data_IF_082814822070
#
_entry.id   IF_082814822070
#
_cell.length_a   1.000
_cell.length_b   1.000
_cell.length_c   1.000
_cell.angle_alpha   90.00
_cell.angle_beta   90.00
_cell.angle_gamma   90.00
#
_symmetry.space_group_name_H-M   'P 1'
#
loop_
_entity.id
_entity.type
_entity.pdbx_description
1 polymer ?
#
# COMPACT_ATOMS: atom_id res chain seq x y z
N UNK A 1 -52.25 -25.56 -1.91
CA UNK A 1 -52.19 -27.03 -1.90
C UNK A 1 -52.59 -27.47 -0.88
N UNK A 2 -53.56 -28.55 -0.49
CA UNK A 2 -53.98 -29.14 0.50
C UNK A 2 -52.82 -30.24 0.76
N UNK A 3 -52.03 -30.01 1.58
CA UNK A 3 -51.24 -31.06 2.07
C UNK A 3 -51.89 -32.47 2.52
N UNK A 4 -52.08 -33.27 1.98
CA UNK A 4 -52.71 -34.58 2.36
C UNK A 4 -51.82 -35.55 3.30
N UNK A 5 -51.89 -35.18 4.27
CA UNK A 5 -51.62 -35.76 5.59
C UNK A 5 -51.48 -36.76 5.96
N UNK A 6 -50.21 -38.01 5.20
CA UNK A 6 -50.21 -39.63 5.32
C UNK A 6 -50.38 -40.00 6.72
N UNK A 7 -51.25 -40.60 6.84
CA UNK A 7 -51.69 -40.71 8.60
C UNK A 7 -50.82 -41.61 9.40
N UNK A 8 -49.68 -42.39 8.56
CA UNK A 8 -48.48 -43.10 9.02
C UNK A 8 -47.38 -42.27 9.33
N UNK A 9 -47.38 -40.83 8.70
CA UNK A 9 -45.77 -40.17 9.03
C UNK A 9 -45.86 -40.46 10.63
N UNK A 10 -44.48 -40.58 11.60
CA UNK A 10 -44.54 -40.79 12.64
C UNK A 10 -44.19 -39.09 13.24
N UNK A 11 -43.93 -38.21 12.29
CA UNK A 11 -43.79 -37.03 12.82
C UNK A 11 -45.17 -35.86 12.33
N UNK A 12 -45.63 -36.48 12.07
CA UNK A 12 -47.83 -36.24 12.59
C UNK A 12 -48.31 -36.75 13.31
N UNK A 13 -47.64 -37.23 13.94
CA UNK A 13 -47.97 -38.17 15.12
C UNK A 13 -47.62 -37.58 16.06
N UNK A 14 -46.04 -36.71 16.08
CA UNK A 14 -45.26 -35.76 17.03
C UNK A 14 -46.17 -34.49 17.37
N UNK A 15 -46.17 -33.91 16.18
CA UNK A 15 -46.86 -32.63 16.27
C UNK A 15 -48.30 -32.52 16.01
N UNK A 16 -49.01 -33.75 16.62
CA UNK A 16 -50.07 -33.75 16.77
C UNK A 16 -50.73 -32.90 17.89
N UNK A 17 -51.88 -32.29 18.05
CA UNK A 17 -52.62 -31.80 19.09
C UNK A 17 -52.79 -32.91 20.68
N UNK A 18 -52.46 -32.20 21.81
CA UNK A 18 -52.75 -33.14 23.25
C UNK A 18 -54.43 -33.55 23.11
N UNK A 19 -55.07 -34.84 23.26
CA UNK A 19 -56.34 -34.87 23.04
C UNK A 19 -57.28 -34.69 23.76
N UNK A 20 -56.72 -33.99 25.01
CA UNK A 20 -57.36 -33.54 26.35
C UNK A 20 -57.05 -31.62 26.77
N UNK A 21 -56.46 -31.25 25.38
CA UNK A 21 -56.20 -30.00 25.79
C UNK A 21 -57.64 -28.91 25.90
N UNK A 22 -57.77 -28.05 27.19
CA UNK A 22 -58.23 -27.35 27.60
C UNK A 22 -58.15 -26.03 26.40
N UNK A 23 -59.79 -24.74 26.15
CA UNK A 23 -59.93 -24.33 25.22
C UNK A 23 -58.59 -22.92 25.72
N UNK A 24 -57.84 -22.69 26.66
CA UNK A 24 -57.18 -21.94 27.08
C UNK A 24 -55.86 -22.32 26.79
N UNK A 25 -55.48 -23.56 27.09
CA UNK A 25 -53.83 -23.87 26.46
C UNK A 25 -54.16 -24.21 24.79
N UNK A 26 -55.38 -24.50 24.20
CA UNK A 26 -55.40 -23.60 22.73
C UNK A 26 -55.11 -23.18 22.14
N UNK A 27 -55.17 -21.59 22.86
CA UNK A 27 -55.07 -20.56 22.64
C UNK A 27 -53.61 -20.73 22.74
N UNK A 28 -52.96 -20.89 23.82
CA UNK A 28 -51.92 -20.22 24.16
C UNK A 28 -50.89 -21.57 23.50
N UNK A 29 -51.10 -22.36 22.99
CA UNK A 29 -50.17 -22.98 21.81
C UNK A 29 -50.33 -22.53 20.47
N UNK A 30 -51.62 -21.60 19.97
CA UNK A 30 -51.69 -21.30 18.86
C UNK A 30 -50.88 -19.81 18.77
N UNK A 31 -50.84 -19.22 19.97
CA UNK A 31 -50.14 -17.92 20.13
C UNK A 31 -48.40 -18.48 19.79
N UNK A 32 -48.48 -19.51 20.69
CA UNK A 32 -46.54 -19.80 20.73
C UNK A 32 -46.04 -20.01 19.02
N UNK A 33 -47.05 -20.91 18.53
CA UNK A 33 -47.19 -21.41 17.09
C UNK A 33 -47.25 -20.36 15.96
N UNK A 34 -48.41 -19.33 16.34
CA UNK A 34 -47.73 -18.18 15.50
C UNK A 34 -46.69 -17.30 15.69
N UNK A 35 -46.11 -17.20 17.03
CA UNK A 35 -44.78 -16.43 17.29
C UNK A 35 -43.87 -17.34 16.78
N UNK A 36 -43.68 -18.52 16.79
CA UNK A 36 -43.04 -19.18 15.91
C UNK A 36 -42.59 -19.01 14.52
N UNK A 37 -43.90 -19.25 13.84
CA UNK A 37 -43.97 -19.35 13.09
C UNK A 37 -43.48 -17.73 12.05
N UNK A 38 -43.78 -16.69 12.89
CA UNK A 38 -43.12 -15.25 13.10
C UNK A 38 -42.08 -15.25 12.84
N UNK A 39 -41.29 -15.94 13.69
CA UNK A 39 -39.80 -15.76 13.87
C UNK A 39 -38.76 -16.39 12.91
N UNK A 40 -39.40 -17.86 12.59
CA UNK A 40 -38.89 -18.56 11.41
C UNK A 40 -39.09 -17.77 10.06
N UNK A 41 -40.48 -16.77 9.95
CA UNK A 41 -40.37 -16.05 8.69
C UNK A 41 -39.22 -14.77 8.47
N UNK A 42 -39.25 -14.30 9.47
CA UNK A 42 -38.22 -13.52 9.74
C UNK A 42 -36.71 -13.91 9.41
N UNK A 43 -36.17 -15.05 10.17
CA UNK A 43 -34.97 -15.26 9.92
C UNK A 43 -35.11 -15.79 8.22
N UNK A 44 -36.19 -16.40 8.08
CA UNK A 44 -35.94 -16.75 6.44
C UNK A 44 -35.69 -15.96 5.65
N UNK A 45 -36.44 -14.16 5.57
CA UNK A 45 -36.19 -13.17 5.12
C UNK A 45 -34.33 -12.63 5.25
N UNK A 46 -34.48 -12.53 6.89
CA UNK A 46 -32.54 -12.64 7.00
C UNK A 46 -31.91 -13.28 6.28
N UNK A 47 -31.99 -14.46 5.86
CA UNK A 47 -31.26 -15.34 5.08
C UNK A 47 -31.09 -14.98 3.69
N UNK A 48 -32.57 -14.84 3.32
CA UNK A 48 -32.71 -14.26 1.95
C UNK A 48 -31.92 -13.14 1.58
N UNK A 49 -32.34 -12.54 2.59
CA UNK A 49 -31.05 -10.89 2.23
C UNK A 49 -29.61 -11.22 2.27
N UNK A 50 -29.59 -11.95 3.48
CA UNK A 50 -28.03 -12.07 3.14
C UNK A 50 -27.22 -12.79 1.84
N UNK A 51 -28.16 -13.76 1.23
CA UNK A 51 -28.35 -14.74 0.40
C UNK A 51 -27.92 -13.93 -1.27
N UNK A 52 -28.61 -12.48 -0.84
CA UNK A 52 -28.69 -11.88 -1.62
C UNK A 52 -27.81 -10.31 -1.40
N UNK A 53 -26.87 -10.33 -0.95
CA UNK A 53 -26.08 -9.53 -0.64
C UNK A 53 -24.71 -10.70 -1.07
N UNK A 54 -24.53 -11.42 -0.61
CA UNK A 54 -23.42 -12.83 -0.82
C UNK A 54 -23.90 -12.89 -3.02
N UNK A 55 -24.83 -12.67 -3.60
CA UNK A 55 -24.82 -12.68 -4.96
C UNK A 55 -24.27 -11.41 -5.19
N UNK A 56 -24.47 -10.29 -4.41
CA UNK A 56 -23.92 -9.20 -5.32
C UNK A 56 -22.46 -8.80 -5.25
N UNK A 57 -21.99 -9.96 -4.02
CA UNK A 57 -20.58 -9.78 -4.00
C UNK A 57 -19.84 -10.89 -4.69
N UNK A 58 -20.33 -11.74 -5.11
CA UNK A 58 -19.81 -12.57 -6.39
C UNK A 58 -19.73 -11.75 -8.00
N UNK A 59 -20.06 -10.92 -8.01
CA UNK A 59 -20.02 -9.63 -8.76
C UNK A 59 -19.01 -8.57 -8.51
N UNK A 60 -18.40 -8.53 -7.78
CA UNK A 60 -17.36 -7.78 -7.25
C UNK A 60 -16.10 -8.72 -7.15
N UNK A 61 -14.98 -8.21 -8.00
CA UNK A 61 -13.89 -8.52 -8.69
C UNK A 61 -12.97 -8.41 -6.91
N UNK A 62 -12.08 -9.12 -6.56
CA UNK A 62 -11.27 -8.26 -5.59
C UNK A 62 -9.35 -9.02 -6.29
N UNK A 63 -8.96 -7.54 -5.85
CA UNK A 63 -7.36 -7.20 -6.30
C UNK A 63 -6.53 -7.08 -5.06
N UNK A 64 -5.71 -7.85 -5.08
CA UNK A 64 -4.70 -7.67 -3.62
C UNK A 64 -3.47 -7.30 -4.62
N UNK A 65 -2.98 -6.03 -3.80
CA UNK A 65 -1.39 -5.25 -4.28
C UNK A 65 -0.63 -5.95 -3.00
N UNK A 66 0.75 -6.40 -3.97
CA UNK A 66 1.92 -7.42 -2.86
C UNK A 66 2.82 -6.71 -3.00
N UNK A 67 4.34 -6.66 -2.18
CA UNK A 67 5.28 -6.60 -2.70
C UNK A 67 6.01 -5.97 -1.48
N UNK A 68 7.55 -6.07 -1.38
CA UNK A 68 8.38 -5.07 -0.42
C UNK A 68 7.79 -3.68 -0.17
N UNK A 69 8.51 -3.21 0.96
CA UNK A 69 8.49 -1.60 1.14
C UNK A 69 8.90 -0.90 -0.04
N UNK A 70 8.48 0.53 -0.68
CA UNK A 70 8.53 0.87 -1.50
C UNK A 70 8.90 0.49 -2.83
N UNK A 71 8.17 -0.90 -3.25
CA UNK A 71 7.86 -1.46 -4.58
C UNK A 71 6.65 -0.63 -5.87
N UNK A 72 6.21 0.53 -5.24
CA UNK A 72 5.35 1.06 -6.11
C UNK A 72 3.90 0.63 -5.98
N UNK A 73 3.45 -0.44 -4.86
CA UNK A 73 1.92 -0.56 -5.21
C UNK A 73 1.02 0.54 -4.79
N UNK A 74 1.27 1.63 -4.09
CA UNK A 74 0.26 2.40 -4.05
C UNK A 74 0.59 3.89 -4.78
N UNK A 75 1.42 3.79 -5.83
CA UNK A 75 2.12 4.62 -6.89
C UNK A 75 0.52 3.64 -7.84
N UNK A 76 0.94 2.64 -8.42
CA UNK A 76 0.11 1.79 -8.76
C UNK A 76 -1.52 1.68 -8.45
N UNK A 77 -1.83 1.73 -7.56
CA UNK A 77 -3.53 2.26 -7.08
C UNK A 77 -3.82 3.52 -7.24
N UNK A 78 -2.77 4.63 -7.12
CA UNK A 78 -2.86 6.06 -7.74
C UNK A 78 -3.49 6.06 -9.46
N UNK A 79 -2.55 5.38 -9.73
CA UNK A 79 -2.19 4.93 -11.41
C UNK A 79 -4.14 4.13 -12.05
N UNK A 80 -4.66 3.55 -10.80
CA UNK A 80 -5.75 2.72 -11.28
C UNK A 80 -7.04 3.74 -11.08
N UNK A 81 -6.94 4.54 -10.12
CA UNK A 81 -7.62 5.69 -9.55
C UNK A 81 -7.87 6.68 -10.30
N UNK A 82 -6.49 7.46 -10.93
CA UNK A 82 -6.38 8.11 -12.08
C UNK A 82 -7.56 8.06 -13.02
N UNK A 83 -7.23 6.70 -13.26
CA UNK A 83 -7.89 6.63 -14.83
C UNK A 83 -9.22 5.92 -14.55
N UNK A 84 -9.76 5.54 -13.73
CA UNK A 84 -11.67 4.90 -13.27
C UNK A 84 -12.22 5.66 -11.95
N UNK A 85 -11.27 6.62 -11.40
CA UNK A 85 -12.13 7.33 -10.92
C UNK A 85 -11.38 8.32 -10.48
N UNK A 86 -12.00 9.44 -11.74
CA UNK A 86 -11.17 10.91 -12.05
C UNK A 86 -11.83 11.58 -10.91
N UNK A 87 -13.28 12.14 -10.66
CA UNK A 87 -13.75 12.73 -10.05
C UNK A 87 -13.23 13.30 -8.56
N UNK A 88 -13.48 11.66 -7.91
CA UNK A 88 -12.99 11.19 -6.87
C UNK A 88 -11.32 11.93 -6.36
N UNK A 89 -10.97 11.75 -7.77
CA UNK A 89 -9.22 11.66 -7.39
C UNK A 89 -8.98 13.24 -7.62
N UNK A 90 -9.86 13.97 -8.25
CA UNK A 90 -9.45 15.63 -8.62
C UNK A 90 -9.76 16.41 -7.12
N UNK A 91 -11.05 16.17 -6.52
CA UNK A 91 -11.04 16.45 -5.37
C UNK A 91 -9.96 15.95 -4.06
N UNK A 92 -9.49 15.09 -3.97
CA UNK A 92 -8.45 14.03 -3.58
C UNK A 92 -7.13 15.22 -3.65
N UNK A 93 -6.76 15.70 -5.01
CA UNK A 93 -5.61 16.37 -5.49
C UNK A 93 -5.28 17.19 -4.27
N UNK A 94 -6.29 18.27 -4.01
CA UNK A 94 -5.77 19.43 -3.50
C UNK A 94 -5.12 18.94 -1.43
N UNK A 95 -5.73 17.64 -1.18
CA UNK A 95 -5.12 17.08 0.18
C UNK A 95 -3.94 16.75 -0.01
N UNK A 96 -3.35 16.13 -1.01
CA UNK A 96 -2.18 15.75 -1.29
C UNK A 96 -0.55 17.03 -0.84
N UNK A 97 -1.20 18.22 -1.33
CA UNK A 97 -0.34 19.65 -1.22
C UNK A 97 0.64 19.07 0.28
N UNK A 98 -0.31 18.95 1.86
CA UNK A 98 0.77 18.57 2.87
C UNK A 98 1.50 18.16 2.84
N UNK A 99 1.21 16.72 2.31
CA UNK A 99 2.00 15.30 2.03
C UNK A 99 3.45 15.49 1.07
N UNK A 100 2.91 16.43 0.01
CA UNK A 100 4.17 17.24 -0.89
C UNK A 100 5.02 17.69 0.04
N UNK A 101 4.73 18.61 0.65
CA UNK A 101 5.33 19.65 1.51
C UNK A 101 6.07 18.93 2.51
N UNK A 102 5.51 17.93 3.02
CA UNK A 102 5.97 16.85 4.52
C UNK A 102 7.51 15.95 3.38
N UNK A 103 6.86 15.89 2.25
CA UNK A 103 7.85 15.04 1.76
C UNK A 103 9.33 15.88 1.42
N UNK A 104 9.29 17.30 1.26
CA UNK A 104 9.77 18.44 0.66
C UNK A 104 10.89 18.55 2.23
N UNK A 105 10.14 18.77 2.92
CA UNK A 105 10.32 19.43 4.19
C UNK A 105 11.60 17.89 4.99
N UNK A 106 11.12 16.71 4.58
CA UNK A 106 11.82 15.54 5.56
C UNK A 106 13.16 15.55 4.74
N UNK A 107 12.72 15.77 3.38
CA UNK A 107 14.26 15.51 2.37
C UNK A 107 15.34 16.18 2.75
N UNK A 108 14.70 17.66 2.95
CA UNK A 108 15.83 18.80 3.30
C UNK A 108 16.17 18.48 5.03
N UNK A 109 15.63 18.17 5.96
CA UNK A 109 16.06 17.36 7.15
C UNK A 109 16.47 16.12 7.41
N UNK A 110 16.43 15.10 6.36
CA UNK A 110 17.36 14.33 6.12
C UNK A 110 19.20 14.19 5.76
N UNK A 111 18.60 15.71 4.60
CA UNK A 111 20.53 16.13 4.38
C UNK A 111 20.76 16.81 5.67
N UNK A 112 20.21 17.84 5.97
CA UNK A 112 20.92 18.25 7.69
C UNK A 112 21.05 17.46 8.03
N UNK A 113 20.34 16.20 8.66
CA UNK A 113 20.69 15.48 9.40
C UNK A 113 22.20 14.98 9.24
N UNK A 114 22.15 14.46 8.13
CA UNK A 114 23.34 13.44 7.47
C UNK A 114 24.12 14.58 7.23
N UNK A 115 24.71 15.90 7.61
CA UNK A 115 25.76 16.50 7.26
C UNK A 115 25.88 17.16 8.73
N UNK A 116 25.34 16.39 9.58
CA UNK A 116 25.67 17.14 11.31
C UNK A 116 25.48 16.36 11.81
N UNK A 117 25.90 14.92 11.20
CA UNK A 117 25.90 13.63 12.27
C UNK A 117 27.20 13.32 12.93
N UNK A 118 26.65 13.55 14.68
CA UNK A 118 28.43 13.00 15.32
C UNK A 118 28.83 11.36 14.84
N UNK A 119 29.89 11.65 14.90
CA UNK A 119 31.24 10.26 14.61
C UNK A 119 30.42 9.18 15.53
N UNK A 120 29.85 8.89 15.77
CA UNK A 120 29.82 7.61 17.58
C UNK A 120 28.72 6.88 16.69
N UNK A 121 28.12 6.32 15.69
CA UNK A 121 27.41 5.12 14.73
C UNK A 121 28.01 4.87 13.45
N UNK A 122 28.96 5.49 12.72
CA UNK A 122 29.26 5.21 11.37
C UNK A 122 30.75 4.45 12.19
N UNK A 123 31.03 2.82 12.34
CA UNK A 123 32.02 1.89 12.07
C UNK A 123 32.00 2.02 10.64
N UNK A 124 33.37 2.70 10.16
CA UNK A 124 33.13 2.38 8.47
C UNK A 124 33.11 4.19 7.74
N UNK A 125 33.60 4.97 8.18
CA UNK A 125 33.23 6.41 7.34
C UNK A 125 32.87 7.43 8.13
N UNK A 126 33.75 8.51 8.36
CA UNK A 126 33.49 9.94 8.44
C UNK A 126 33.25 10.80 7.49
N UNK A 127 32.48 11.59 7.44
CA UNK A 127 32.51 12.37 6.06
C UNK A 127 33.74 13.06 6.10
N UNK A 128 34.10 13.12 5.13
CA UNK A 128 35.19 13.46 4.62
C UNK A 128 35.27 14.33 4.52
N UNK A 129 33.96 15.40 3.95
CA UNK A 129 33.97 16.44 3.89
C UNK A 129 34.01 17.77 4.83
N UNK A 130 34.78 18.74 5.05
CA UNK A 130 35.00 19.48 6.43
C UNK A 130 33.28 20.34 5.65
N UNK A 131 32.46 20.02 6.86
CA UNK A 131 31.32 21.13 7.63
C UNK A 131 32.18 22.59 7.39
N UNK A 132 31.68 23.33 5.89
CA UNK A 132 32.02 24.76 5.83
C UNK A 132 31.10 25.83 6.74
N UNK A 133 31.28 26.72 7.37
CA UNK A 133 30.83 27.76 7.87
C UNK A 133 29.27 27.87 7.21
N UNK A 134 29.26 27.66 5.87
CA UNK A 134 28.00 28.28 5.27
C UNK A 134 26.73 26.52 5.48
N UNK A 135 27.20 25.88 5.74
CA UNK A 135 26.74 24.51 6.35
C UNK A 135 25.69 24.67 7.34
N UNK A 136 26.94 25.67 8.51
CA UNK A 136 26.00 25.80 9.74
C UNK A 136 25.58 26.70 9.71
N UNK A 137 25.12 28.02 8.98
CA UNK A 137 24.30 29.10 8.90
C UNK A 137 23.27 28.48 8.08
N UNK A 138 23.40 27.64 7.21
CA UNK A 138 21.81 27.34 6.46
C UNK A 138 21.18 26.24 7.93
N UNK A 139 22.06 25.17 8.02
CA UNK A 139 21.46 24.36 9.37
C UNK A 139 20.41 25.63 10.17
N UNK A 140 21.34 27.04 10.45
CA UNK A 140 20.39 27.60 11.34
C UNK A 140 18.92 28.17 10.97
N UNK A 141 18.96 28.92 9.50
CA UNK A 141 18.19 29.41 8.62
C UNK A 141 17.11 28.05 8.73
N UNK A 142 17.49 27.13 8.33
CA UNK A 142 16.57 25.94 7.40
C UNK A 142 15.87 25.24 9.47
N UNK A 143 15.76 25.86 10.38
CA UNK A 143 15.69 25.01 11.50
C UNK A 143 13.83 25.11 12.05
N UNK A 144 13.35 26.24 11.10
CA UNK A 144 11.94 26.43 10.90
C UNK A 144 11.48 24.79 10.84
N UNK A 145 12.03 24.46 9.65
CA UNK A 145 11.35 23.24 8.99
C UNK A 145 11.47 22.30 10.05
N UNK A 146 11.55 22.00 10.80
CA UNK A 146 11.86 21.00 11.88
C UNK A 146 10.38 21.10 12.64
N UNK A 147 9.80 22.28 12.81
CA UNK A 147 8.54 22.68 13.14
C UNK A 147 7.62 22.58 12.27
N UNK A 148 7.86 22.45 11.20
CA UNK A 148 7.00 22.44 10.08
C UNK A 148 6.51 20.80 9.88
N UNK A 149 7.70 20.10 10.09
CA UNK A 149 7.62 18.81 9.87
C UNK A 149 6.58 17.93 11.16
N UNK A 150 6.75 18.93 12.46
CA UNK A 150 6.30 17.97 13.57
C UNK A 150 4.86 18.61 13.21
N UNK A 151 4.13 19.56 12.70
CA UNK A 151 2.81 20.43 12.57
C UNK A 151 2.43 19.45 11.13
N UNK A 152 3.17 19.55 9.95
CA UNK A 152 2.30 18.92 8.73
C UNK A 152 2.31 16.90 9.48
N UNK A 153 3.06 16.58 10.64
CA UNK A 153 2.97 15.36 10.79
C UNK A 153 1.59 14.88 11.74
N UNK A 154 1.46 16.11 12.63
CA UNK A 154 0.39 16.57 13.60
C UNK A 154 -1.01 16.14 12.26
N UNK A 155 -1.08 17.36 11.81
CA UNK A 155 -2.27 17.27 10.54
C UNK A 155 -2.68 16.20 10.42
N UNK A 156 -1.55 15.73 9.50
CA UNK A 156 -1.70 14.21 8.92
C UNK A 156 -2.24 13.06 9.89
N UNK A 157 -1.53 13.59 11.17
CA UNK A 157 -1.60 12.18 12.30
C UNK A 157 -2.61 11.91 12.99
N UNK A 158 -3.49 12.84 13.05
CA UNK A 158 -4.83 12.30 14.44
C UNK A 158 -5.02 10.86 14.39
N UNK A 159 -3.98 10.58 15.23
CA UNK A 159 -3.79 8.78 15.50
C UNK A 159 -2.80 7.89 14.95
N UNK A 160 -1.83 8.67 14.92
CA UNK A 160 -0.44 7.83 15.15
C UNK A 160 0.15 7.80 16.21
N UNK A 161 -0.49 6.21 17.17
CA UNK A 161 0.63 5.69 17.73
C UNK A 161 1.78 5.36 17.14
N UNK A 162 2.96 5.83 17.48
CA UNK A 162 4.30 5.42 17.66
C UNK A 162 4.09 3.85 17.80
N UNK A 163 4.12 2.60 16.90
CA UNK A 163 4.20 1.21 17.22
C UNK A 163 5.81 1.81 17.76
N UNK A 164 5.97 1.63 18.82
CA UNK A 164 7.51 1.42 19.45
C UNK A 164 7.78 -0.13 19.08
N UNK A 165 8.58 -0.83 18.06
CA UNK A 165 8.62 -1.89 17.98
C UNK A 165 9.68 -2.49 18.61
N UNK A 166 9.36 -3.53 19.60
CA UNK A 166 9.79 -3.87 20.61
C UNK A 166 11.30 -4.51 20.28
N UNK A 167 12.54 -4.61 21.05
CA UNK A 167 13.91 -4.97 20.55
C UNK A 167 14.05 -6.05 19.85
N UNK A 168 15.20 -6.21 19.16
CA UNK A 168 15.91 -7.22 18.37
C UNK A 168 15.55 -8.56 18.33
N UNK A 169 15.71 -9.02 17.20
CA UNK A 169 15.67 -10.03 16.46
C UNK A 169 14.64 -11.19 16.10
N UNK A 170 14.71 -11.00 14.53
CA UNK A 170 13.28 -11.74 13.87
C UNK A 170 12.18 -11.02 12.96
N UNK A 171 12.41 -10.07 12.55
CA UNK A 171 11.35 -9.10 11.81
C UNK A 171 11.30 -10.42 10.37
N UNK A 172 10.01 -11.00 10.49
CA UNK A 172 9.80 -12.35 8.97
C UNK A 172 9.81 -11.41 8.15
N UNK A 173 10.56 -12.59 7.33
CA UNK A 173 10.19 -12.29 5.80
C UNK A 173 9.14 -12.83 4.96
N UNK A 174 8.71 -13.75 5.52
CA UNK A 174 7.31 -13.59 4.92
C UNK A 174 5.66 -13.47 5.42
N UNK A 175 4.80 -13.99 4.94
CA UNK A 175 3.65 -13.73 6.24
C UNK A 175 3.14 -14.68 6.78
N UNK A 176 3.65 -15.67 6.33
CA UNK A 176 3.14 -17.30 6.96
C UNK A 176 3.74 -17.47 8.02
N UNK A 177 4.93 -17.24 8.78
CA UNK A 177 6.03 -17.40 9.92
C UNK A 177 5.60 -16.96 10.95
N UNK A 178 5.26 -17.66 12.11
CA UNK A 178 4.86 -17.60 13.32
C UNK A 178 5.81 -16.64 14.15
N UNK A 179 5.29 -16.02 15.48
CA UNK A 179 6.26 -15.80 16.20
C UNK A 179 7.36 -16.61 17.02
N UNK A 180 8.14 -16.19 17.00
CA UNK A 180 8.77 -17.69 17.98
C UNK A 180 9.53 -16.41 19.58
N UNK A 181 8.97 -17.10 20.84
CA UNK A 181 9.79 -16.46 21.99
C UNK A 181 11.41 -16.25 22.10
N UNK A 182 12.10 -15.57 21.94
CA UNK A 182 12.29 -14.95 23.56
C UNK A 182 13.66 -14.00 23.53
N UNK A 183 13.66 -12.99 24.04
CA UNK A 183 14.75 -12.35 24.81
C UNK A 183 14.63 -10.73 24.39
N UNK A 184 15.43 -9.89 25.45
CA UNK A 184 15.43 -8.23 25.09
C UNK A 184 16.60 -7.61 24.88
N UNK A 185 16.90 -6.98 24.15
CA UNK A 185 18.21 -6.10 24.39
C UNK A 185 17.24 -4.76 23.01
N UNK A 186 17.23 -3.57 23.81
CA UNK A 186 16.32 -2.41 23.48
C UNK A 186 17.78 -1.43 23.01
N UNK A 187 17.59 -0.95 21.39
CA UNK A 187 18.43 -0.28 20.47
C UNK A 187 17.39 0.80 20.15
N UNK A 188 17.84 1.68 20.04
CA UNK A 188 16.61 3.18 19.92
C UNK A 188 16.83 3.29 18.31
N UNK A 189 15.46 3.01 17.50
CA UNK A 189 16.12 3.84 15.89
C UNK A 189 14.95 4.51 15.77
N UNK A 190 15.00 5.24 14.61
CA UNK A 190 14.00 5.98 14.36
C UNK A 190 12.57 6.02 14.16
N UNK A 191 11.72 6.40 14.93
CA UNK A 191 10.37 6.52 14.94
C UNK A 191 9.52 6.36 13.28
N UNK A 192 8.93 5.74 12.70
CA UNK A 192 8.04 5.48 12.09
C UNK A 192 7.06 5.85 12.00
N UNK A 193 6.56 7.03 10.94
CA UNK A 193 5.52 8.03 10.70
C UNK A 193 4.43 7.51 9.80
N UNK A 194 3.15 7.03 10.08
CA UNK A 194 2.04 6.81 9.26
C UNK A 194 0.99 7.51 9.57
N UNK A 195 -0.07 7.20 8.11
CA UNK A 195 -1.00 8.01 7.73
C UNK A 195 -1.99 6.75 8.24
N UNK A 196 -2.98 6.92 9.02
CA UNK A 196 -4.51 5.68 9.12
C UNK A 196 -5.65 5.80 7.82
N UNK A 197 -5.40 7.34 7.29
CA UNK A 197 -6.47 7.45 6.46
C UNK A 197 -6.40 9.35 6.45
N UNK A 198 -6.17 9.65 4.79
CA UNK A 198 -5.40 10.69 4.62
C UNK A 198 -7.14 11.26 3.99
N UNK A 199 -8.41 10.60 3.95
CA UNK A 199 -9.38 11.08 3.92
C UNK A 199 -10.05 11.60 4.80
N UNK A 200 -9.90 11.28 6.48
CA UNK A 200 -10.52 12.01 7.16
C UNK A 200 -10.14 13.77 6.91
N UNK A 201 -9.24 13.88 6.28
CA UNK A 201 -8.61 15.80 6.25
C UNK A 201 -9.66 15.88 5.15
N UNK A 202 -10.31 15.13 4.17
CA UNK A 202 -11.38 16.01 3.28
C UNK A 202 -12.40 16.51 3.65
N UNK A 203 -12.97 16.04 5.28
CA UNK A 203 -14.19 16.40 6.05
C UNK A 203 -13.57 17.63 7.21
N UNK A 204 -12.33 18.35 6.75
CA UNK A 204 -12.31 19.97 7.33
C UNK A 204 -13.05 20.57 6.72
N UNK A 205 -14.26 21.14 6.91
CA UNK A 205 -14.99 21.52 6.40
C UNK A 205 -14.55 23.48 6.12
N UNK A 206 -14.19 23.47 5.22
CA UNK A 206 -13.85 25.34 4.51
C UNK A 206 -15.21 25.77 4.76
N UNK A 207 -15.33 26.57 5.91
CA UNK A 207 -16.50 27.44 6.03
C UNK A 207 -17.07 27.76 7.19
N UNK A 208 -17.52 28.05 8.30
CA UNK A 208 -17.92 29.43 8.53
C UNK A 208 -18.08 29.18 10.31
N UNK A 209 -17.03 30.23 11.00
CA UNK A 209 -16.41 30.43 12.04
C UNK A 209 -18.13 31.48 12.63
N UNK A 210 -18.74 30.28 13.15
CA UNK A 210 -20.06 31.10 13.61
C UNK A 210 -20.60 30.69 15.27
N UNK A 211 -19.65 29.55 15.71
CA UNK A 211 -19.93 28.99 17.37
C UNK A 211 -18.51 28.82 17.63
N UNK A 212 -18.34 29.71 18.30
CA UNK A 212 -17.24 29.69 19.57
C UNK A 212 -17.26 28.66 20.34
N UNK A 213 -15.83 27.21 19.89
CA UNK A 213 -16.01 26.71 20.74
C UNK A 213 -13.67 26.67 20.39
N UNK A 214 -13.41 27.11 21.16
CA UNK A 214 -12.02 27.10 21.34
C UNK A 214 -11.59 25.46 21.32
N UNK A 215 -11.61 25.02 20.51
CA UNK A 215 -10.35 23.73 19.95
C UNK A 215 -9.01 24.72 20.01
N UNK A 216 -7.98 24.00 20.78
CA UNK A 216 -6.33 24.71 20.86
C UNK A 216 -5.95 24.63 19.29
N UNK A 217 -5.39 25.51 19.02
CA UNK A 217 -4.20 25.41 18.19
C UNK A 217 -4.01 24.71 17.25
N UNK A 218 -4.50 23.97 16.46
CA UNK A 218 -4.27 23.57 14.92
C UNK A 218 -3.88 24.79 14.50
N UNK A 219 -2.44 24.32 14.16
CA UNK A 219 -1.31 25.55 13.18
C UNK A 219 -2.03 25.40 11.86
N UNK A 220 -2.50 26.73 11.26
CA UNK A 220 -3.24 27.04 9.98
C UNK A 220 -2.33 26.43 9.05
N UNK A 221 -3.15 25.56 8.02
CA UNK A 221 -2.23 25.06 7.02
C UNK A 221 -0.91 26.35 5.96
N UNK A 222 -2.14 27.56 5.87
CA UNK A 222 -1.45 28.92 5.67
C UNK A 222 -0.07 29.24 6.35
N UNK A 223 0.20 29.30 7.08
CA UNK A 223 1.34 29.46 7.85
C UNK A 223 2.51 28.41 8.06
N UNK A 224 2.16 27.17 7.94
CA UNK A 224 2.90 26.29 7.07
C UNK A 224 3.91 26.40 5.79
N UNK A 225 2.40 26.51 4.62
CA UNK A 225 3.06 27.32 3.18
C UNK A 225 4.02 28.30 3.29
N UNK A 226 3.30 29.29 3.79
CA UNK A 226 4.11 30.64 4.30
C UNK A 226 5.94 30.09 4.74
N UNK A 227 5.83 29.39 5.82
CA UNK A 227 7.54 28.71 6.24
C UNK A 227 8.09 28.35 5.16
N UNK A 228 7.16 27.75 4.64
CA UNK A 228 8.12 26.62 3.00
C UNK A 228 8.69 27.53 2.09
N UNK A 229 7.81 28.77 2.20
CA UNK A 229 8.07 29.62 0.88
C UNK A 229 8.98 30.12 1.40
N UNK A 230 8.96 30.78 2.74
CA UNK A 230 10.77 31.74 2.76
C UNK A 230 11.68 31.31 3.03
N UNK A 231 11.69 29.86 3.20
CA UNK A 231 12.95 28.80 3.47
C UNK A 231 13.04 28.63 1.81
N UNK A 232 12.51 28.79 0.95
CA UNK A 232 13.39 28.47 -0.14
C UNK A 232 14.30 28.47 -1.18
N UNK A 233 14.94 29.59 -0.73
CA UNK A 233 16.42 29.84 -1.41
C UNK A 233 16.87 29.15 -0.89
N UNK A 234 17.35 29.15 0.95
CA UNK A 234 17.57 28.31 1.59
C UNK A 234 17.94 26.59 1.34
N UNK A 235 16.78 26.06 1.03
CA UNK A 235 16.54 24.89 0.21
C UNK A 235 17.37 24.68 -0.81
N UNK A 236 17.20 25.22 -1.58
CA UNK A 236 17.47 25.19 -2.88
C UNK A 236 19.17 25.50 -2.78
N UNK A 237 19.90 25.83 -2.20
CA UNK A 237 21.22 26.43 -1.60
C UNK A 237 21.90 25.50 -1.18
N UNK A 238 20.84 24.50 0.11
CA UNK A 238 21.63 23.25 0.58
C UNK A 238 21.33 22.27 -0.42
N UNK A 239 20.45 22.13 -1.40
CA UNK A 239 20.22 20.99 -2.29
C UNK A 239 21.30 20.79 -3.91
N UNK A 240 21.31 22.34 -4.11
CA UNK A 240 22.49 22.48 -4.98
C UNK A 240 24.30 22.00 -4.37
N UNK A 241 24.31 22.10 -3.78
CA UNK A 241 25.68 21.96 -2.98
C UNK A 241 26.62 20.92 -3.07
N UNK A 242 27.97 21.50 -3.63
CA UNK A 242 28.63 20.08 -4.38
C UNK A 242 28.93 18.92 -2.84
N UNK A 243 29.01 19.45 -2.03
CA UNK A 243 29.10 18.43 -0.67
C UNK A 243 27.76 17.60 -0.38
N UNK A 244 27.12 18.16 -0.10
CA UNK A 244 26.04 17.30 -0.49
C UNK A 244 25.44 16.46 -1.53
N UNK A 245 25.60 16.96 -2.98
CA UNK A 245 25.90 15.89 -4.40
C UNK A 245 26.60 15.32 -4.42
N UNK A 246 27.75 15.23 -3.92
CA UNK A 246 28.97 14.29 -3.67
C UNK A 246 28.38 12.62 -2.68
N UNK A 247 27.93 13.45 -1.83
CA UNK A 247 27.38 12.47 -0.67
C UNK A 247 26.49 12.14 -0.87
N UNK A 248 25.24 12.47 -1.13
CA UNK A 248 23.92 11.21 -1.99
C UNK A 248 24.82 10.49 -3.30
N UNK A 249 25.71 10.86 -4.12
CA UNK A 249 26.53 9.78 -5.36
C UNK A 249 26.91 8.87 -4.28
N UNK A 250 27.57 9.06 -3.31
CA UNK A 250 28.50 7.59 -2.64
C UNK A 250 27.39 7.00 -2.16
N UNK A 251 25.88 7.20 -1.89
CA UNK A 251 25.09 6.51 -1.27
C UNK A 251 25.29 6.79 0.23
N UNK A 252 25.34 7.73 1.30
CA UNK A 252 25.73 7.99 2.34
C UNK A 252 24.57 8.72 3.56
N UNK A 253 24.21 9.71 2.52
CA UNK A 253 22.71 10.22 2.26
C UNK A 253 21.90 9.22 1.32
N UNK A 254 20.86 8.86 2.09
CA UNK A 254 19.95 7.84 1.79
C UNK A 254 18.09 8.45 1.70
N UNK A 255 18.38 9.20 0.66
CA UNK A 255 16.28 9.97 0.28
C UNK A 255 15.96 9.36 -0.19
N UNK A 256 14.43 9.04 0.01
CA UNK A 256 13.54 8.52 -1.12
C UNK A 256 13.67 8.97 -2.25
N UNK A 257 13.60 7.68 -3.25
CA UNK A 257 13.77 7.79 -4.54
C UNK A 257 13.38 8.86 -5.55
N UNK A 258 12.14 9.46 -4.99
CA UNK A 258 11.36 10.71 -5.79
C UNK A 258 11.65 12.10 -5.31
N UNK A 259 12.83 12.28 -4.30
CA UNK A 259 13.34 13.32 -3.16
C UNK A 259 13.86 14.04 -4.26
N UNK A 260 14.49 13.80 -5.75
CA UNK A 260 15.34 14.67 -6.70
C UNK A 260 14.45 15.21 -7.58
N UNK A 261 12.94 14.39 -7.89
CA UNK A 261 11.78 15.50 -8.24
C UNK A 261 11.13 16.38 -7.53
N UNK A 262 10.76 16.27 -6.27
CA UNK A 262 10.91 17.53 -5.80
C UNK A 262 11.42 18.60 -5.42
N UNK A 263 13.11 18.38 -5.16
CA UNK A 263 13.81 19.04 -4.51
C UNK A 263 14.53 19.88 -6.17
N UNK A 264 14.52 19.68 -7.17
CA UNK A 264 14.81 19.76 -8.45
C UNK A 264 13.90 20.93 -8.88
N UNK A 265 12.38 20.64 -7.77
CA UNK A 265 11.38 22.26 -9.02
C UNK A 265 10.57 22.86 -7.32
N UNK A 266 11.72 23.18 -6.58
CA UNK A 266 11.69 23.83 -5.47
C UNK A 266 10.61 25.04 -5.73
N UNK A 267 11.06 25.69 -6.72
CA UNK A 267 10.35 27.14 -7.54
C UNK A 267 9.05 27.35 -7.41
N UNK A 268 8.38 25.66 -8.17
CA UNK A 268 7.14 25.94 -8.46
C UNK A 268 6.46 24.99 -7.07
N UNK A 269 6.62 24.32 -6.57
CA UNK A 269 6.45 23.79 -5.10
C UNK A 269 6.44 24.08 -4.08
N UNK A 270 7.17 25.50 -3.91
CA UNK A 270 7.26 26.03 -2.52
C UNK A 270 6.07 27.35 -2.53
N UNK A 271 5.71 27.81 -4.00
CA UNK A 271 4.88 29.05 -3.72
C UNK A 271 3.15 29.13 -3.25
N UNK A 272 2.84 30.43 -2.64
CA UNK A 272 1.89 30.18 -1.89
C UNK A 272 0.47 29.23 -2.33
N UNK A 273 0.30 30.03 -3.53
CA UNK A 273 -0.54 29.14 -4.24
C UNK A 273 -0.52 28.35 -4.82
N UNK A 274 0.87 27.08 -4.77
CA UNK A 274 0.72 25.47 -5.26
C UNK A 274 -0.05 24.70 -5.20
N UNK A 275 -0.53 24.24 -6.52
CA UNK A 275 -1.66 23.11 -6.79
C UNK A 275 -1.22 22.42 -6.91
N UNK A 276 -1.10 20.90 -6.58
CA UNK A 276 -0.56 19.59 -6.86
C UNK A 276 -0.86 19.59 -8.34
N UNK A 277 0.04 18.81 -8.91
CA UNK A 277 -0.03 17.78 -10.26
C UNK A 277 -0.05 16.55 -10.22
N UNK A 278 -0.56 15.83 -10.74
CA UNK A 278 -1.36 14.53 -11.15
C UNK A 278 0.13 13.83 -10.62
N UNK A 279 1.07 14.45 -11.38
CA UNK A 279 2.28 13.80 -11.59
C UNK A 279 3.09 14.16 -10.12
N UNK A 280 3.26 14.82 -9.43
CA UNK A 280 3.13 15.49 -7.75
C UNK A 280 2.64 14.49 -7.02
N UNK A 281 1.37 14.30 -7.16
CA UNK A 281 1.13 13.10 -6.77
C UNK A 281 1.04 12.01 -6.67
N UNK A 282 1.38 11.33 -7.83
CA UNK A 282 1.40 9.88 -8.26
C UNK A 282 3.66 9.92 -7.36
N UNK A 283 4.06 10.98 -7.27
CA UNK A 283 5.99 10.63 -6.78
C UNK A 283 5.51 10.74 -5.80
N UNK A 284 4.71 11.88 -4.81
CA UNK A 284 4.66 12.27 -3.23
C UNK A 284 4.38 10.30 -2.40
N UNK A 285 5.07 10.71 -1.54
CA UNK A 285 5.13 9.31 -1.14
C UNK A 285 4.74 9.33 0.55
N UNK A 286 3.36 8.76 0.69
CA UNK A 286 2.91 8.55 1.92
C UNK A 286 3.42 6.77 1.98
N UNK A 287 3.95 6.50 3.80
CA UNK A 287 4.02 4.76 3.93
C UNK A 287 2.86 4.65 4.21
N UNK A 288 2.09 3.75 3.09
CA UNK A 288 1.10 3.08 3.73
C UNK A 288 1.09 2.06 5.14
N UNK A 289 0.33 2.55 6.16
CA UNK A 289 0.05 1.83 7.58
C UNK A 289 -0.69 0.26 7.19
N UNK A 290 -0.98 -0.47 7.59
CA UNK A 290 -2.21 -1.28 7.63
C UNK A 290 -2.39 -1.77 6.15
N UNK A 291 -4.01 -1.88 6.38
CA UNK A 291 -4.31 -2.25 5.05
C UNK A 291 -5.87 -1.27 4.43
N UNK A 292 -5.64 -0.92 3.38
CA UNK A 292 -6.69 0.17 2.46
C UNK A 292 -7.07 -0.68 1.58
N UNK A 293 -8.87 -0.36 1.79
CA UNK A 293 -9.34 -0.78 0.68
C UNK A 293 -10.47 0.23 -0.16
N UNK A 294 -10.29 0.38 -1.32
CA UNK A 294 -10.60 1.41 -2.49
C UNK A 294 -11.60 0.32 -3.74
N UNK A 295 -12.84 0.50 -3.67
CA UNK A 295 -13.89 0.14 -4.21
C UNK A 295 -14.00 1.16 -5.24
N UNK A 296 -13.50 0.93 -6.73
CA UNK A 296 -13.59 1.28 -7.69
C UNK A 296 -14.61 1.19 -8.84
N UNK A 297 -15.66 1.69 -9.00
CA UNK A 297 -16.85 1.50 -9.64
C UNK A 297 -16.15 1.23 -11.52
N UNK A 298 -17.19 0.77 -12.35
CA UNK A 298 -16.68 1.16 -13.42
C UNK A 298 -18.08 1.07 -14.31
N UNK A 299 -17.99 2.34 -15.14
CA UNK A 299 -19.85 3.00 -16.18
C UNK A 299 -19.89 1.94 -17.55
N UNK A 300 -18.77 1.35 -18.01
CA UNK A 300 -18.59 1.03 -18.92
C UNK A 300 -19.08 -0.50 -19.22
N UNK A 301 -20.22 -0.71 -19.14
CA UNK A 301 -20.45 -2.53 -19.30
C UNK A 301 -20.12 -2.82 -20.92
N UNK A 302 -18.82 -3.20 -20.60
CA UNK A 302 -18.50 -4.43 -21.85
C UNK A 302 -18.64 -5.94 -21.40
N UNK A 303 -20.20 -6.20 -22.05
CA UNK A 303 -20.88 -7.55 -21.79
C UNK A 303 -20.12 -8.29 -20.91
N UNK A 304 -21.13 -8.64 -19.56
CA UNK A 304 -21.10 -9.87 -18.62
C UNK A 304 -19.86 -9.56 -18.07
N UNK A 305 -19.31 -8.60 -17.35
CA UNK A 305 -18.37 -8.58 -16.34
C UNK A 305 -18.91 -7.59 -15.09
N UNK A 306 -17.90 -7.84 -13.83
CA UNK A 306 -17.92 -7.53 -12.58
C UNK A 306 -18.06 -6.11 -12.44
N UNK A 307 -19.27 -4.87 -12.44
CA UNK A 307 -19.20 -3.79 -12.35
C UNK A 307 -18.39 -3.13 -11.48
N UNK A 308 -18.19 -3.76 -10.11
CA UNK A 308 -17.54 -3.41 -8.86
C UNK A 308 -16.12 -3.93 -8.74
N UNK A 309 -15.06 -3.18 -8.57
CA UNK A 309 -13.72 -3.85 -8.31
C UNK A 309 -12.97 -3.41 -6.72
N UNK A 310 -12.46 -3.84 -5.91
CA UNK A 310 -12.31 -3.85 -4.60
C UNK A 310 -10.83 -4.24 -5.14
N UNK A 311 -10.03 -3.34 -4.37
CA UNK A 311 -8.72 -3.37 -4.55
C UNK A 311 -7.93 -2.65 -3.16
N UNK A 312 -6.90 -4.26 -2.48
CA UNK A 312 -6.17 -3.72 -1.40
C UNK A 312 -5.16 -3.30 -1.24
N UNK A 313 -4.75 -2.25 -1.12
CA UNK A 313 -3.11 -1.88 -0.51
C UNK A 313 -2.42 -1.85 1.03
N UNK A 314 -1.89 -3.18 1.24
CA UNK A 314 -1.36 -3.50 2.15
C UNK A 314 -0.04 -2.95 2.38
N UNK A 315 0.49 -2.86 3.72
CA UNK A 315 1.91 -2.41 4.25
C UNK A 315 3.16 -3.11 3.36
N UNK A 316 4.09 -2.92 3.04
CA UNK A 316 4.94 -3.88 2.64
C UNK A 316 6.25 -3.93 3.36
N UNK A 317 6.47 -3.56 4.76
CA UNK A 317 7.46 -3.42 5.61
C UNK A 317 6.82 -5.03 6.13
N UNK A 318 8.41 -5.67 6.52
CA UNK A 318 8.24 -6.99 7.07
C UNK A 318 7.51 -7.18 8.10
N UNK A 319 7.27 -6.14 8.98
CA UNK A 319 6.83 -6.08 9.95
C UNK A 319 4.87 -6.00 9.96
N UNK A 320 4.88 -5.86 8.88
CA UNK A 320 2.91 -5.85 8.43
C UNK A 320 3.10 -7.23 7.66
N UNK A 321 3.82 -7.54 7.31
CA UNK A 321 3.39 -9.23 6.55
C UNK A 321 2.46 -10.03 7.21
N UNK A 322 2.47 -10.00 7.87
CA UNK A 322 1.52 -11.26 9.04
C UNK A 322 0.08 -10.49 8.98
N UNK A 323 -0.24 -8.94 8.76
CA UNK A 323 -1.67 -8.42 8.38
C UNK A 323 -1.93 -9.11 6.78
N UNK A 324 -1.29 -9.71 6.51
CA UNK A 324 -1.84 -9.76 4.57
C UNK A 324 -2.78 -11.15 4.58
N UNK A 325 -2.46 -12.03 5.81
CA UNK A 325 -3.17 -13.68 5.79
C UNK A 325 -4.56 -13.20 5.32
N UNK A 326 -5.42 -12.91 6.55
CA UNK A 326 -7.05 -12.43 6.44
C UNK A 326 -7.40 -12.21 5.11
N UNK A 327 -6.74 -11.51 4.41
CA UNK A 327 -6.96 -11.13 3.00
C UNK A 327 -7.27 -11.55 1.91
N UNK A 328 -6.40 -12.83 1.92
CA UNK A 328 -6.31 -13.92 0.95
C UNK A 328 -7.20 -14.59 0.77
N UNK A 329 -8.31 -14.93 1.41
CA UNK A 329 -9.41 -15.48 0.92
C UNK A 329 -10.31 -15.08 0.15
N UNK A 330 -10.88 -15.37 -0.95
CA UNK A 330 -11.88 -15.48 -2.13
C UNK A 330 -11.20 -14.15 -2.81
N UNK A 331 -10.00 -13.73 -2.84
CA UNK A 331 -8.63 -13.18 -3.74
C UNK A 331 -9.03 -13.55 -5.37
N UNK A 332 -9.56 -12.89 -6.36
CA UNK A 332 -9.67 -13.18 -7.91
C UNK A 332 -8.22 -13.01 -8.39
N UNK A 333 -7.94 -12.06 -7.96
CA UNK A 333 -6.06 -11.42 -8.41
C UNK A 333 -5.15 -10.99 -7.66
N UNK A 334 -3.68 -11.40 -7.58
CA UNK A 334 -2.87 -10.60 -7.41
C UNK A 334 -1.81 -9.93 -7.58
N UNK A 335 -1.49 -8.44 -7.53
CA UNK A 335 -0.53 -7.87 -8.72
C UNK A 335 0.47 -7.86 -7.39
N UNK A 336 1.42 -8.55 -7.32
CA UNK A 336 3.25 -8.68 -6.87
C UNK A 336 3.73 -7.87 -7.71
N UNK A 337 4.14 -6.55 -6.74
CA UNK A 337 5.40 -5.44 -7.37
C UNK A 337 6.39 -5.68 -6.77
N UNK A 338 7.61 -6.03 -7.37
CA UNK A 338 8.89 -6.31 -7.14
C UNK A 338 9.80 -5.13 -7.80
N UNK A 339 10.26 -4.47 -7.42
CA UNK A 339 11.18 -2.99 -7.27
C UNK A 339 12.34 -3.90 -8.15
N UNK A 340 12.60 -3.88 -9.68
CA UNK A 340 13.90 -4.56 -10.07
C UNK A 340 15.28 -3.52 -9.71
N UNK A 341 14.63 -2.50 -9.73
CA UNK A 341 16.22 -1.31 -9.44
C UNK A 341 17.03 -1.72 -8.17
N UNK A 342 16.33 -2.28 -7.23
CA UNK A 342 16.93 -2.55 -6.04
C UNK A 342 18.08 -3.53 -5.96
N UNK A 343 18.93 -4.23 -6.85
CA UNK A 343 19.72 -5.23 -6.91
C UNK A 343 20.66 -4.87 -6.43
N UNK A 344 21.07 -3.84 -5.89
CA UNK A 344 21.83 -3.54 -5.26
C UNK A 344 21.92 -2.69 -4.05
N UNK A 345 21.52 -2.66 -3.28
CA UNK A 345 20.39 -2.03 -2.09
C UNK A 345 20.00 -3.32 -1.10
N UNK A 346 19.85 -3.04 0.17
CA UNK A 346 19.92 -4.04 1.65
C UNK A 346 19.15 -3.59 1.67
N UNK A 347 17.98 -3.85 2.57
CA UNK A 347 16.65 -4.11 3.08
C UNK A 347 17.27 -2.66 4.42
N UNK A 348 16.55 -1.70 4.81
CA UNK A 348 16.83 -0.72 6.10
C UNK A 348 15.93 -1.21 7.53
N UNK A 349 15.31 -2.70 7.14
CA UNK A 349 14.78 -3.32 8.35
C UNK A 349 15.92 -4.44 8.52
N UNK A 350 16.59 -5.28 7.35
CA UNK A 350 17.98 -6.02 8.15
C UNK A 350 18.94 -5.86 6.73
N UNK A 351 19.80 -5.13 7.44
CA UNK A 351 20.76 -4.92 6.15
C UNK A 351 21.79 -5.94 5.88
N UNK A 352 21.69 -7.33 6.40
CA UNK A 352 22.19 -8.46 6.16
C UNK A 352 21.70 -8.98 4.48
N UNK A 353 20.05 -8.81 4.46
CA UNK A 353 19.70 -9.49 3.10
C UNK A 353 19.45 -8.20 2.04
N UNK A 354 20.03 -8.61 0.87
CA UNK A 354 19.68 -7.77 -0.05
C UNK A 354 17.85 -7.77 -0.86
N UNK A 355 17.80 -6.31 -0.88
CA UNK A 355 16.30 -6.20 -1.08
C UNK A 355 15.63 -6.66 -2.39
N UNK A 356 16.15 -7.18 -3.56
CA UNK A 356 15.78 -7.82 -4.56
C UNK A 356 16.02 -9.55 -4.28
N UNK A 357 16.42 -10.03 -3.56
CA UNK A 357 16.78 -11.11 -2.47
C UNK A 357 15.11 -11.64 -1.90
N UNK A 358 14.87 -10.50 -1.28
CA UNK A 358 13.70 -10.37 -0.20
C UNK A 358 12.50 -10.30 -0.95
N UNK A 359 12.31 -10.10 -2.29
CA UNK A 359 11.58 -10.02 -3.56
C UNK A 359 11.26 -11.38 -3.65
N UNK A 360 12.53 -12.20 -4.28
CA UNK A 360 11.93 -13.49 -4.63
C UNK A 360 11.84 -14.34 -3.19
N UNK A 361 12.20 -14.01 -2.29
CA UNK A 361 11.77 -14.98 -0.98
C UNK A 361 9.99 -14.89 -0.85
N UNK A 362 10.21 -13.66 -1.17
CA UNK A 362 8.29 -13.00 -0.68
C UNK A 362 7.21 -13.55 -1.73
N UNK A 363 7.84 -13.97 -3.44
CA UNK A 363 7.46 -14.27 -4.21
C UNK A 363 6.90 -15.73 -4.06
N UNK A 364 8.24 -16.47 -3.77
CA UNK A 364 8.43 -17.83 -3.66
C UNK A 364 6.99 -18.53 -2.56
N UNK A 365 7.15 -17.49 -1.70
CA UNK A 365 6.11 -17.84 -0.67
C UNK A 365 5.06 -17.30 -0.91
N UNK A 366 4.38 -16.69 -1.88
CA UNK A 366 2.79 -16.09 -2.18
C UNK A 366 2.40 -17.17 -3.35
N UNK A 367 3.60 -17.70 -4.42
CA UNK A 367 3.38 -19.28 -5.02
C UNK A 367 3.32 -20.04 -4.28
N UNK A 368 4.13 -20.64 -2.76
CA UNK A 368 3.62 -21.74 -2.33
C UNK A 368 2.22 -21.70 -1.66
N UNK A 369 1.69 -20.65 -1.21
CA UNK A 369 0.43 -20.22 -0.72
C UNK A 369 -0.65 -21.49 -1.36
N UNK A 370 -1.47 -21.91 -0.43
CA UNK A 370 -2.52 -23.05 -0.69
C UNK A 370 -4.01 -22.09 -0.79
N UNK A 371 -4.18 -20.96 0.13
CA UNK A 371 -5.43 -19.61 0.16
C UNK A 371 -4.63 -19.28 -1.38
N UNK A 372 -4.04 -18.83 -2.20
CA UNK A 372 -4.26 -18.39 -3.41
C UNK A 372 -4.31 -19.00 -4.38
N UNK A 373 -4.34 -20.83 -4.15
CA UNK A 373 -4.23 -21.78 -5.10
C UNK A 373 -4.83 -21.54 -6.55
N UNK A 374 -6.22 -20.33 -6.61
CA UNK A 374 -7.23 -20.54 -7.54
C UNK A 374 -6.69 -18.87 -7.99
N UNK A 375 -6.13 -18.01 -7.12
CA UNK A 375 -5.75 -16.74 -7.70
C UNK A 375 -5.14 -16.21 -8.91
N UNK A 376 -5.32 -15.36 -9.68
CA UNK A 376 -4.62 -15.27 -10.56
C UNK A 376 -3.43 -14.42 -10.71
N UNK A 377 -1.93 -14.79 -10.66
CA UNK A 377 -0.90 -14.22 -10.28
C UNK A 377 -0.19 -13.55 -11.08
N UNK A 378 -0.14 -12.55 -10.97
CA UNK A 378 0.52 -11.05 -11.83
C UNK A 378 1.60 -10.40 -11.60
N UNK A 379 2.75 -10.38 -12.15
CA UNK A 379 4.35 -9.73 -11.69
C UNK A 379 4.49 -8.49 -12.13
N UNK A 380 4.68 -7.41 -11.26
CA UNK A 380 4.82 -5.88 -12.06
C UNK A 380 6.55 -5.71 -11.79
N UNK A 381 7.40 -6.04 -12.90
CA UNK A 381 8.96 -5.61 -12.37
C UNK A 381 8.98 -4.51 -13.03
N UNK A 382 9.15 -3.57 -11.54
CA UNK A 382 8.66 -2.02 -11.16
C UNK A 382 10.28 -1.23 -11.49
N UNK A 383 10.27 0.21 -11.30
CA UNK A 383 11.25 1.08 -11.53
C UNK A 383 12.39 0.67 -12.42
N UNK A 384 12.03 0.33 -13.77
CA UNK A 384 12.54 -0.27 -14.91
C UNK A 384 13.82 0.93 -15.44
N UNK A 385 13.15 2.26 -15.11
CA UNK A 385 14.00 3.49 -15.76
C UNK A 385 15.37 3.82 -14.51
N UNK A 386 14.92 3.51 -13.75
CA UNK A 386 16.16 3.70 -12.31
C UNK A 386 16.82 3.02 -12.48
N UNK A 387 16.14 0.94 -13.14
CA UNK A 387 17.57 0.62 -13.41
C UNK A 387 18.53 0.09 -14.24
N UNK A 388 17.51 1.14 -15.21
CA UNK A 388 18.16 1.53 -16.91
C UNK A 388 19.58 2.59 -16.47
N UNK A 389 18.90 3.50 -15.56
CA UNK A 389 19.98 4.75 -15.02
C UNK A 389 21.04 4.02 -14.52
N UNK A 390 20.99 3.02 -13.03
CA UNK A 390 22.05 2.59 -12.77
C UNK A 390 22.96 1.52 -13.66
N UNK A 391 22.44 0.79 -14.65
CA UNK A 391 23.13 0.28 -15.66
C UNK A 391 23.89 1.05 -16.46
N UNK A 392 23.31 2.43 -17.44
CA UNK A 392 24.01 2.79 -17.44
C UNK A 392 25.18 4.10 -16.96
N UNK A 393 24.91 4.09 -16.07
CA UNK A 393 26.01 4.69 -14.52
C UNK A 393 27.31 3.30 -14.66
N UNK A 394 26.93 1.82 -15.02
CA UNK A 394 28.45 1.27 -15.02
C UNK A 394 28.13 0.38 -13.58
N UNK A 395 27.12 0.63 -12.61
CA UNK A 395 26.81 -0.84 -12.05
C UNK A 395 26.60 -1.89 -12.58
N UNK A 396 27.34 -3.23 -11.78
CA UNK A 396 27.23 -4.39 -12.62
C UNK A 396 26.66 -5.24 -11.84
N UNK A 397 24.97 -5.82 -12.22
CA UNK A 397 24.75 -6.36 -11.81
C UNK A 397 24.52 -7.83 -11.28
N UNK A 398 26.58 -8.15 -11.72
CA UNK A 398 26.72 -9.97 -11.32
C UNK A 398 27.06 -9.65 -10.46
N UNK A 399 27.72 -8.37 -9.68
CA UNK A 399 28.39 -8.23 -8.30
C UNK A 399 27.54 -8.38 -7.25
N UNK A 400 26.18 -8.05 -7.46
CA UNK A 400 25.30 -7.96 -6.43
C UNK A 400 24.44 -9.28 -6.32
N UNK A 401 24.18 -9.97 -8.01
CA UNK A 401 23.44 -11.12 -8.15
C UNK A 401 24.03 -12.56 -8.57
N UNK A 402 24.73 -13.08 -8.09
CA UNK A 402 25.70 -13.81 -8.50
C UNK A 402 25.06 -15.52 -9.24
N UNK A 403 23.79 -15.73 -9.06
CA UNK A 403 22.45 -15.92 -9.69
C UNK A 403 22.61 -15.57 -11.01
N UNK A 404 23.08 -14.08 -11.61
CA UNK A 404 22.81 -13.69 -13.09
C UNK A 404 24.40 -14.34 -13.91
N UNK A 405 25.49 -14.91 -13.72
CA UNK A 405 26.40 -15.12 -13.96
C UNK A 405 27.00 -14.05 -14.49
N UNK A 406 27.60 -14.57 -16.09
CA UNK A 406 28.40 -13.71 -16.89
C UNK A 406 27.56 -13.04 -18.28
N UNK A 407 25.98 -12.80 -17.92
CA UNK A 407 25.17 -12.35 -19.06
C UNK A 407 25.47 -10.73 -18.73
N UNK A 408 25.21 -10.21 -20.28
CA UNK A 408 25.30 -8.59 -20.27
C UNK A 408 24.78 -8.05 -19.26
N UNK A 409 25.94 -6.89 -19.06
CA UNK A 409 25.03 -5.73 -18.30
C UNK A 409 23.84 -4.95 -19.04
N UNK A 410 23.35 -5.20 -19.45
CA UNK A 410 22.74 -4.74 -20.46
C UNK A 410 21.05 -4.61 -20.01
N UNK A 411 20.50 -3.65 -20.05
CA UNK A 411 18.59 -3.66 -19.61
C UNK A 411 17.88 -5.11 -19.90
N UNK A 412 18.05 -4.79 -21.47
CA UNK A 412 16.77 -6.20 -21.93
C UNK A 412 17.60 -7.52 -21.28
N UNK A 413 18.88 -7.74 -21.20
CA UNK A 413 19.34 -8.95 -20.19
C UNK A 413 18.50 -9.35 -19.47
N UNK A 414 18.66 -7.80 -18.41
CA UNK A 414 18.55 -8.14 -16.82
C UNK A 414 17.18 -8.70 -16.67
N UNK A 415 16.21 -7.36 -17.47
CA UNK A 415 14.61 -7.87 -17.46
C UNK A 415 14.44 -9.23 -18.06
N UNK A 416 14.52 -10.14 -18.79
CA UNK A 416 14.52 -10.59 -19.31
C UNK A 416 15.03 -11.79 -18.49
N UNK A 417 16.27 -12.32 -17.59
CA UNK A 417 16.94 -12.88 -16.89
C UNK A 417 15.75 -12.79 -15.53
N UNK A 418 15.43 -11.36 -15.04
CA UNK A 418 14.28 -11.28 -13.75
C UNK A 418 13.46 -12.00 -14.10
N UNK A 419 12.94 -11.88 -15.18
CA UNK A 419 11.41 -12.33 -15.49
C UNK A 419 11.41 -13.78 -15.80
N UNK A 420 12.46 -14.65 -16.59
CA UNK A 420 12.72 -15.86 -15.98
C UNK A 420 12.50 -16.36 -14.67
N UNK A 421 13.69 -16.11 -13.95
CA UNK A 421 13.36 -16.39 -12.51
C UNK A 421 12.20 -16.46 -12.08
N UNK A 422 11.26 -15.10 -11.99
CA UNK A 422 10.21 -15.05 -11.44
C UNK A 422 9.28 -16.18 -11.68
N UNK A 423 9.17 -16.63 -13.22
CA UNK A 423 8.81 -17.66 -14.07
C UNK A 423 9.10 -19.11 -13.50
N UNK A 424 10.12 -19.37 -13.29
CA UNK A 424 10.49 -20.62 -12.98
C UNK A 424 10.20 -20.70 -11.14
N UNK A 425 10.39 -19.61 -10.62
CA UNK A 425 9.65 -20.08 -9.30
C UNK A 425 8.31 -20.20 -9.18
N UNK A 426 7.42 -19.76 -10.17
CA UNK A 426 5.72 -19.84 -10.11
C UNK A 426 5.82 -21.31 -10.43
N UNK A 427 6.53 -21.40 -11.72
CA UNK A 427 6.05 -23.01 -12.10
C UNK A 427 6.72 -24.03 -11.40
N UNK A 428 7.62 -23.79 -10.43
CA UNK A 428 7.99 -24.88 -9.38
C UNK A 428 7.55 -25.04 -8.25
N UNK A 429 6.61 -24.02 -7.60
CA UNK A 429 6.14 -23.83 -5.75
C UNK A 429 4.45 -23.86 -6.08
N UNK A 430 4.16 -22.80 -7.06
CA UNK A 430 2.57 -23.28 -7.66
C UNK A 430 1.85 -24.84 -7.63
N UNK A 431 0.62 -24.49 -6.36
CA UNK A 431 0.07 -25.45 -6.22
C UNK A 431 -0.25 -26.57 -7.34
N UNK A 432 -1.25 -25.62 -8.22
CA UNK A 432 -1.77 -25.80 -9.39
C UNK A 432 -1.53 -24.93 -10.97
N UNK A 433 -0.89 -25.13 -11.64
CA UNK A 433 -0.96 -25.00 -12.95
C UNK A 433 -1.33 -23.57 -13.26
N UNK A 434 -0.56 -22.50 -13.53
CA UNK A 434 -0.95 -21.07 -13.85
C UNK A 434 -0.54 -20.62 -14.68
N UNK A 435 -1.00 -19.48 -15.69
CA UNK A 435 -0.63 -18.63 -16.58
C UNK A 435 0.22 -17.62 -15.80
N UNK A 436 1.37 -17.41 -16.56
CA UNK A 436 2.25 -16.42 -15.49
C UNK A 436 2.62 -14.83 -16.84
N UNK A 437 1.71 -14.30 -15.78
CA UNK A 437 1.90 -12.79 -16.53
C UNK A 437 2.75 -11.66 -15.71
N UNK A 438 4.02 -10.91 -16.81
CA UNK A 438 4.56 -10.59 -16.37
C UNK A 438 4.65 -9.24 -17.56
N UNK A 439 4.98 -7.81 -16.63
CA UNK A 439 4.98 -7.04 -17.01
C UNK A 439 6.24 -5.89 -16.42
N UNK A 440 7.12 -5.30 -17.38
CA UNK A 440 8.34 -4.58 -16.61
C UNK A 440 7.16 -2.93 -16.71
N UNK A 441 7.40 -2.20 -15.63
CA UNK A 441 6.74 -1.38 -15.53
C UNK A 441 7.27 0.21 -14.90
N UNK A 442 7.26 1.34 -15.30
CA UNK A 442 7.47 2.15 -14.55
C UNK A 442 6.14 2.87 -14.05
N UNK A 443 6.14 2.55 -12.99
CA UNK A 443 4.33 2.85 -12.37
C UNK A 443 4.42 4.70 -12.10
N UNK A 444 5.67 5.45 -12.37
CA UNK A 444 5.07 6.57 -12.66
C UNK A 444 5.13 7.65 -13.88
N UNK A 445 4.80 6.85 -15.25
CA UNK A 445 4.79 7.32 -16.57
C UNK A 445 3.24 6.31 -16.72
N UNK A 446 2.33 7.92 -16.45
CA UNK A 446 1.02 7.26 -16.57
C UNK A 446 0.84 6.59 -17.57
N UNK A 447 1.17 7.06 -18.76
CA UNK A 447 0.64 6.77 -20.30
C UNK A 447 0.38 5.16 -20.03
N UNK A 448 1.91 4.51 -20.26
CA UNK A 448 2.22 3.26 -20.69
C UNK A 448 1.80 2.64 -19.40
N UNK A 449 1.58 2.53 -18.01
CA UNK A 449 0.85 2.46 -17.01
C UNK A 449 -0.57 2.08 -17.29
N UNK A 450 -1.25 3.19 -17.59
CA UNK A 450 -2.83 2.90 -18.17
C UNK A 450 -2.78 2.16 -18.98
N UNK A 451 -2.05 1.99 -20.03
CA UNK A 451 -2.43 0.91 -21.39
C UNK A 451 -1.91 -0.85 -20.55
N UNK A 452 -1.00 -0.94 -19.96
CA UNK A 452 -0.74 -2.20 -19.01
C UNK A 452 -2.06 -2.50 -18.10
N UNK A 453 -2.65 -1.47 -17.30
CA UNK A 453 -3.90 -1.76 -16.42
C UNK A 453 -4.85 -2.38 -17.42
N UNK A 454 -4.98 -1.47 -18.57
CA UNK A 454 -6.30 -2.13 -19.23
C UNK A 454 -6.26 -3.58 -19.70
N UNK A 455 -4.51 -4.04 -20.10
CA UNK A 455 -4.20 -5.52 -20.15
C UNK A 455 -4.90 -6.38 -18.86
N UNK A 456 -4.43 -5.62 -18.08
CA UNK A 456 -4.46 -6.43 -16.48
C UNK A 456 -5.72 -6.65 -16.26
N UNK A 457 -6.53 -5.71 -16.37
CA UNK A 457 -8.25 -5.64 -16.17
C UNK A 457 -8.78 -6.83 -17.03
N UNK A 458 -8.40 -6.66 -18.35
CA UNK A 458 -9.32 -7.79 -19.25
C UNK A 458 -8.74 -9.26 -19.24
N UNK A 459 -7.27 -9.02 -18.41
CA UNK A 459 -6.98 -10.64 -18.08
C UNK A 459 -7.81 -11.38 -16.90
N UNK A 460 -7.85 -10.04 -16.10
CA UNK A 460 -8.50 -10.78 -14.73
C UNK A 460 -9.64 -10.99 -15.12
N UNK A 461 -10.95 -10.20 -15.64
CA UNK A 461 -11.99 -10.39 -15.73
C UNK A 461 -12.32 -11.47 -16.68
N UNK A 462 -11.76 -12.05 -17.75
CA UNK A 462 -11.75 -13.22 -18.11
C UNK A 462 -11.54 -14.39 -17.52
N UNK A 463 -10.34 -14.63 -16.47
CA UNK A 463 -9.93 -15.62 -15.42
C UNK A 463 -11.33 -15.52 -14.66
N UNK A 464 -11.81 -14.14 -13.83
CA UNK A 464 -13.54 -14.58 -13.35
C UNK A 464 -14.27 -14.95 -13.30
N UNK A 465 -14.43 -15.08 -14.89
CA UNK A 465 -15.42 -15.40 -15.91
C UNK A 465 -15.43 -16.58 -16.29
N UNK A 466 -14.28 -17.39 -16.55
CA UNK A 466 -14.01 -18.56 -16.37
C UNK A 466 -14.51 -19.40 -14.79
N UNK A 467 -14.47 -18.87 -13.94
CA UNK A 467 -14.29 -19.10 -12.70
C UNK A 467 -15.79 -19.10 -12.48
N UNK A 468 -16.32 -18.28 -12.55
CA UNK A 468 -18.44 -18.18 -12.60
C UNK A 468 -18.60 -19.15 -13.50
N UNK A 469 -18.41 -19.09 -14.37
CA UNK A 469 -19.18 -20.50 -15.69
C UNK A 469 -19.03 -21.84 -15.13
N UNK A 470 -18.09 -22.09 -14.21
CA UNK A 470 -17.62 -23.28 -14.15
C UNK A 470 -18.41 -23.87 -12.37
N UNK A 471 -19.39 -22.51 -12.07
CA UNK A 471 -20.08 -22.84 -10.59
C UNK A 471 -21.60 -22.59 -10.75
#
# INVERSE_FOLDING_TARGET
MVFNHDANDPLAIVDAPPPNETPHEKSAREEREAEAKRISDLIDENIKAERAELKKEKDVVKVLLLGQSESGKSTTLKNFRMKYAQEEWIEERTSWQAVIQLNIVRSINVILDALCGDPAENEEGSLTTKVTDQHILLKSRLEPLRVVEKDLKRLLGTSAEEIVDASSDEQQATPFEGPVSDTLTRHKRSGEFFVRSWRTLLHVPYGDNRNGRILGDTPDTCDVTEIIASCKDDMKALWQDDAVQTELARGRIRLDDSAGFFLNDLDRLTVQDYEPTDDDVLRARLRTSGIQEYTLHFDTVSYEGARTWKMFDVGGSRTMRHAWLPYFEGIDAVIFLAPVSCFNEKLAEDRRINRLEDSFILWKSICSSRLLARTALIIFLNKCDILEEKINRGIMVNKYLQSYGDRPNEYSAVIKYLRQKFKESMMQHSPEPRVFYAYATVVTETKATAMTLKSVRDGILREHLKQADFV
#
